data_IF_428097247472
#
_entry.id   IF_428097247472
#
_cell.length_a   1.000
_cell.length_b   1.000
_cell.length_c   1.000
_cell.angle_alpha   90.00
_cell.angle_beta   90.00
_cell.angle_gamma   90.00
#
_symmetry.space_group_name_H-M   'P 1'
#
loop_
_entity.id
_entity.type
_entity.pdbx_description
1 polymer ?
#
# COMPACT_ATOMS: atom_id res chain seq x y z
N UNK A 1 -4.43 -34.62 -57.27
CA UNK A 1 -4.53 -35.92 -57.53
C UNK A 1 -6.31 -35.82 -57.42
N UNK A 2 -7.21 -35.83 -57.52
CA UNK A 2 -8.42 -36.17 -57.62
C UNK A 2 -9.23 -37.56 -57.13
N UNK A 3 -9.33 -37.63 -56.19
CA UNK A 3 -9.72 -39.41 -56.21
C UNK A 3 -11.49 -39.19 -55.88
N UNK A 4 -12.43 -39.87 -56.70
CA UNK A 4 -13.71 -39.72 -56.98
C UNK A 4 -14.67 -40.19 -56.49
N UNK A 5 -15.93 -39.92 -56.14
CA UNK A 5 -17.35 -40.52 -55.01
C UNK A 5 -17.45 -41.84 -55.43
N UNK A 6 -17.70 -42.70 -54.67
CA UNK A 6 -18.37 -43.81 -54.95
C UNK A 6 -19.53 -44.31 -54.21
N UNK A 7 -20.65 -44.05 -54.61
CA UNK A 7 -22.03 -44.01 -53.87
C UNK A 7 -22.28 -45.64 -54.20
N UNK A 8 -22.50 -45.96 -52.86
CA UNK A 8 -23.60 -47.18 -52.83
C UNK A 8 -24.91 -47.14 -51.70
N UNK A 9 -25.51 -46.98 -52.25
CA UNK A 9 -27.17 -46.29 -51.86
C UNK A 9 -27.69 -47.64 -51.67
N UNK A 10 -28.30 -48.12 -50.28
CA UNK A 10 -29.88 -48.78 -50.13
C UNK A 10 -29.79 -50.00 -49.28
N UNK A 11 -30.28 -49.14 -48.28
CA UNK A 11 -32.12 -49.61 -47.77
C UNK A 11 -32.47 -48.79 -46.50
N UNK A 12 -33.40 -48.65 -46.56
CA UNK A 12 -33.82 -47.90 -45.35
C UNK A 12 -34.58 -49.25 -44.34
N UNK A 13 -34.28 -48.71 -43.14
CA UNK A 13 -34.92 -49.19 -41.80
C UNK A 13 -35.04 -48.27 -40.81
N UNK A 14 -36.41 -47.55 -41.39
CA UNK A 14 -36.71 -46.84 -39.96
C UNK A 14 -36.73 -47.96 -38.67
N UNK A 15 -36.12 -47.47 -37.60
CA UNK A 15 -36.22 -47.87 -36.39
C UNK A 15 -36.35 -46.79 -35.62
N UNK A 16 -38.00 -46.05 -35.28
CA UNK A 16 -37.95 -45.23 -34.43
C UNK A 16 -37.75 -45.35 -32.96
N UNK A 17 -36.85 -44.86 -32.52
CA UNK A 17 -37.16 -44.93 -30.89
C UNK A 17 -36.57 -43.78 -30.34
N UNK A 18 -37.32 -43.18 -29.56
CA UNK A 18 -37.14 -42.31 -28.83
C UNK A 18 -36.93 -42.49 -27.57
N UNK A 19 -35.53 -42.13 -27.41
CA UNK A 19 -34.88 -41.56 -25.77
C UNK A 19 -34.42 -40.37 -26.02
N UNK A 20 -35.71 -39.59 -25.36
CA UNK A 20 -34.91 -38.20 -24.73
C UNK A 20 -34.26 -38.73 -23.42
N UNK A 21 -33.09 -37.93 -23.98
CA UNK A 21 -32.13 -37.71 -22.44
C UNK A 21 -31.43 -36.10 -22.42
N UNK A 22 -32.78 -35.64 -22.01
CA UNK A 22 -32.27 -34.24 -21.41
C UNK A 22 -31.63 -34.18 -20.09
N UNK A 23 -30.15 -34.17 -20.51
CA UNK A 23 -29.18 -33.54 -19.23
C UNK A 23 -29.40 -32.19 -19.17
N UNK A 24 -30.26 -31.83 -17.94
CA UNK A 24 -30.27 -30.79 -17.46
C UNK A 24 -29.22 -30.44 -16.59
N UNK A 25 -28.18 -30.13 -16.96
CA UNK A 25 -27.39 -29.26 -15.93
C UNK A 25 -27.49 -28.09 -15.26
N UNK A 26 -28.44 -28.26 -14.00
CA UNK A 26 -28.66 -27.00 -13.54
C UNK A 26 -27.38 -26.89 -12.75
N UNK A 27 -26.81 -25.58 -13.61
CA UNK A 27 -25.95 -24.35 -13.04
C UNK A 27 -26.58 -23.83 -11.92
N UNK A 28 -26.11 -24.87 -10.87
CA UNK A 28 -26.49 -23.95 -9.17
C UNK A 28 -25.34 -22.74 -9.09
N UNK A 29 -25.66 -21.69 -9.87
CA UNK A 29 -25.02 -20.31 -9.20
C UNK A 29 -24.93 -20.50 -8.50
N UNK A 30 -24.64 -21.01 -7.35
CA UNK A 30 -24.18 -20.34 -5.70
C UNK A 30 -23.45 -19.43 -5.89
N UNK A 31 -24.65 -18.39 -5.17
CA UNK A 31 -23.80 -16.74 -4.50
C UNK A 31 -22.54 -17.67 -3.68
N UNK A 32 -21.71 -17.52 -4.31
CA UNK A 32 -20.47 -17.45 -3.40
C UNK A 32 -20.18 -15.88 -3.05
N UNK A 33 -20.80 -14.79 -1.82
CA UNK A 33 -20.55 -14.08 -0.96
C UNK A 33 -19.19 -14.19 -1.16
N UNK A 34 -18.12 -13.93 -1.63
CA UNK A 34 -16.34 -13.35 -1.23
C UNK A 34 -17.21 -12.37 -0.12
N UNK A 35 -16.76 -12.79 1.06
CA UNK A 35 -16.29 -12.22 2.19
C UNK A 35 -15.15 -11.10 1.22
N UNK A 36 -15.05 -10.55 1.08
CA UNK A 36 -14.20 -9.12 1.10
C UNK A 36 -12.92 -8.86 2.01
N UNK A 37 -12.07 -9.95 2.69
CA UNK A 37 -11.17 -9.52 3.75
C UNK A 37 -11.26 -8.23 4.33
N UNK A 38 -12.27 -7.66 5.19
CA UNK A 38 -11.76 -6.43 5.88
C UNK A 38 -10.60 -6.02 6.24
N UNK A 39 -9.91 -5.18 6.27
CA UNK A 39 -8.36 -4.76 6.55
C UNK A 39 -8.79 -4.33 7.72
N UNK A 40 -8.19 -4.67 8.80
CA UNK A 40 -8.23 -4.48 10.28
C UNK A 40 -7.20 -4.22 10.69
N UNK A 41 -6.75 -2.72 11.21
CA UNK A 41 -5.64 -2.20 11.79
C UNK A 41 -5.30 -2.83 13.26
N UNK A 42 -4.63 -2.77 13.58
CA UNK A 42 -4.57 -3.47 15.76
C UNK A 42 -4.78 -1.86 16.32
N UNK A 43 -5.16 -2.20 17.71
CA UNK A 43 -5.73 -1.26 18.13
C UNK A 43 -4.66 0.13 18.39
N UNK A 44 -4.72 1.83 18.47
CA UNK A 44 -3.61 2.27 18.49
C UNK A 44 -4.39 3.49 19.92
N UNK A 45 -3.39 3.86 20.65
CA UNK A 45 -3.51 4.79 21.54
C UNK A 45 -4.34 6.10 20.30
N UNK A 46 -5.29 6.57 21.66
CA UNK A 46 -5.81 7.83 20.83
C UNK A 46 -5.11 8.66 20.41
N UNK A 47 -3.89 9.28 20.56
CA UNK A 47 -2.58 9.78 19.65
C UNK A 47 -2.75 9.92 18.28
N UNK A 48 -2.63 8.68 18.24
CA UNK A 48 -2.35 8.59 16.61
C UNK A 48 -4.11 7.71 16.06
N UNK A 49 -4.52 7.61 16.54
CA UNK A 49 -5.92 7.52 16.17
C UNK A 49 -6.65 7.74 14.89
N UNK A 50 -6.90 7.02 13.98
CA UNK A 50 -7.82 7.68 12.68
C UNK A 50 -9.03 8.02 13.37
N UNK A 51 -9.25 9.21 12.60
CA UNK A 51 -10.54 10.29 12.58
C UNK A 51 -11.47 9.56 12.11
N UNK A 52 -12.94 9.46 13.26
CA UNK A 52 -14.09 8.50 12.91
C UNK A 52 -14.48 9.07 11.16
N UNK A 53 -15.22 8.41 10.44
CA UNK A 53 -15.49 8.45 9.76
C UNK A 53 -14.90 8.15 8.73
N UNK A 54 -13.61 7.26 8.66
CA UNK A 54 -12.54 6.61 7.79
C UNK A 54 -12.14 5.39 8.03
N UNK A 55 -12.30 4.35 7.02
CA UNK A 55 -12.42 3.26 7.19
C UNK A 55 -11.06 2.69 6.16
N UNK A 56 -9.91 1.65 7.12
CA UNK A 56 -9.05 0.78 6.33
C UNK A 56 -9.09 -0.04 5.08
N UNK A 57 -8.55 0.38 4.21
CA UNK A 57 -9.50 -0.15 3.06
C UNK A 57 -7.43 -0.76 2.27
N UNK A 58 -6.48 -1.13 2.41
CA UNK A 58 -5.18 -1.32 2.37
C UNK A 58 -4.61 -1.44 3.47
N UNK A 59 -3.59 -2.74 3.40
CA UNK A 59 -2.52 -2.75 4.38
C UNK A 59 -1.01 -3.13 3.43
N UNK A 60 -0.34 -2.58 3.64
CA UNK A 60 1.16 -3.31 3.18
C UNK A 60 2.27 -3.17 4.31
N UNK A 61 3.22 -4.25 3.94
CA UNK A 61 4.22 -4.68 4.77
C UNK A 61 5.34 -3.92 4.38
N UNK A 62 6.11 -2.71 4.90
CA UNK A 62 7.50 -2.30 4.11
C UNK A 62 8.89 -2.84 4.83
N UNK A 63 9.25 -2.87 3.39
CA UNK A 63 10.91 -2.77 3.56
C UNK A 63 11.83 -1.23 3.02
N UNK A 64 12.71 -0.82 3.81
CA UNK A 64 13.71 0.05 3.38
C UNK A 64 14.50 0.66 4.21
N UNK A 65 15.13 1.94 4.01
CA UNK A 65 15.94 2.51 4.61
C UNK A 65 15.19 4.28 5.36
N UNK A 66 15.85 4.68 6.17
CA UNK A 66 15.81 5.90 6.56
C UNK A 66 16.67 7.11 6.27
N UNK A 67 16.71 7.58 5.18
CA UNK A 67 18.00 8.30 4.48
C UNK A 67 18.54 9.63 5.84
N UNK A 68 19.48 9.84 6.50
CA UNK A 68 19.29 11.02 7.15
C UNK A 68 20.91 11.67 6.63
N UNK A 69 20.95 12.82 7.15
CA UNK A 69 22.29 13.68 6.87
C UNK A 69 22.65 14.49 7.88
N UNK A 70 24.08 14.23 8.03
CA UNK A 70 24.38 15.29 9.29
C UNK A 70 24.49 16.75 8.73
N UNK A 71 24.13 17.72 9.31
CA UNK A 71 23.81 19.51 9.63
C UNK A 71 24.45 19.99 10.63
N UNK A 72 24.98 21.06 10.11
CA UNK A 72 25.75 21.50 10.93
C UNK A 72 24.68 22.63 12.02
N UNK A 73 25.13 22.41 13.29
CA UNK A 73 24.63 23.08 14.43
C UNK A 73 24.42 24.56 14.65
N UNK A 74 23.69 25.33 15.07
CA UNK A 74 23.96 26.89 15.44
C UNK A 74 25.47 26.94 16.22
N UNK A 75 25.67 25.81 16.63
CA UNK A 75 27.05 25.73 17.61
C UNK A 75 28.20 25.73 17.61
N UNK A 76 27.92 25.24 15.69
CA UNK A 76 29.39 24.88 14.90
C UNK A 76 29.57 23.46 14.93
N UNK A 77 28.51 22.57 15.95
CA UNK A 77 29.04 21.30 15.78
C UNK A 77 28.51 20.75 14.64
N UNK A 78 28.02 19.71 14.26
CA UNK A 78 27.50 18.93 13.47
C UNK A 78 26.84 17.68 14.20
N UNK A 79 25.65 17.50 13.64
CA UNK A 79 24.50 16.26 14.68
C UNK A 79 23.42 15.78 13.18
N UNK A 80 22.57 15.11 13.00
CA UNK A 80 22.36 14.03 12.27
C UNK A 80 21.01 14.87 12.52
N UNK A 81 19.95 15.24 11.15
CA UNK A 81 19.35 15.86 10.68
C UNK A 81 17.91 14.85 11.35
N UNK A 82 16.92 15.04 12.49
CA UNK A 82 15.89 14.28 12.23
C UNK A 82 15.13 13.65 11.32
N UNK A 83 15.08 15.11 10.24
CA UNK A 83 13.97 14.34 9.49
C UNK A 83 14.79 13.87 7.88
N UNK A 84 14.45 12.53 8.11
CA UNK A 84 14.53 11.72 7.57
C UNK A 84 13.86 11.41 5.75
N UNK A 85 14.92 11.24 4.41
CA UNK A 85 14.23 11.03 3.91
C UNK A 85 13.87 9.15 3.79
N UNK A 86 12.40 9.22 3.60
CA UNK A 86 12.12 8.07 3.28
C UNK A 86 12.31 6.95 2.12
N UNK A 87 12.75 5.76 1.73
CA UNK A 87 12.77 4.89 0.61
C UNK A 87 12.41 3.74 0.81
N UNK A 88 11.61 3.05 0.64
CA UNK A 88 10.58 1.73 1.14
C UNK A 88 9.95 0.78 -0.22
N UNK A 89 9.92 -0.12 0.12
CA UNK A 89 8.65 -0.82 -1.02
C UNK A 89 7.91 -1.58 0.12
N UNK A 90 6.41 -1.43 -0.38
CA UNK A 90 5.57 -2.39 0.27
C UNK A 90 4.92 -3.39 -0.10
N UNK A 91 4.85 -4.67 0.23
CA UNK A 91 4.56 -5.75 0.21
C UNK A 91 2.80 -5.90 0.99
N UNK A 92 2.05 -6.79 -0.28
CA UNK A 92 0.91 -7.23 0.93
C UNK A 92 0.78 -8.46 -0.01
N UNK A 93 -0.04 -9.63 0.69
CA UNK A 93 0.25 -11.05 0.55
C UNK A 93 -0.92 -11.99 -0.14
N UNK A 94 -0.91 -11.73 -1.49
CA UNK A 94 -1.98 -12.53 -2.48
C UNK A 94 -2.15 -13.59 -2.66
N UNK A 95 -2.33 -14.38 -2.13
CA UNK A 95 -2.54 -16.19 -2.12
C UNK A 95 -1.33 -16.82 -1.66
N UNK A 96 -0.91 -16.23 -0.75
CA UNK A 96 0.51 -16.81 -0.05
C UNK A 96 1.58 -16.14 -0.79
N UNK A 97 1.73 -14.90 -1.69
CA UNK A 97 2.70 -14.83 -2.19
C UNK A 97 2.93 -13.02 -1.87
N UNK A 98 3.96 -12.51 -1.68
CA UNK A 98 4.09 -11.18 -1.39
C UNK A 98 4.03 -10.49 -2.79
N UNK A 99 3.22 -9.47 -3.01
CA UNK A 99 3.68 -9.02 -4.33
C UNK A 99 4.10 -7.46 -3.54
N UNK A 100 4.89 -6.76 -4.22
CA UNK A 100 4.78 -5.21 -4.20
C UNK A 100 3.73 -4.73 -4.88
N UNK A 101 2.88 -3.65 -3.82
CA UNK A 101 2.34 -3.15 -4.36
C UNK A 101 2.09 -1.06 -4.32
N UNK A 102 3.35 -0.72 -3.63
CA UNK A 102 3.65 0.60 -3.45
C UNK A 102 4.97 0.53 -3.10
N UNK A 103 5.87 1.78 -3.92
CA UNK A 103 6.87 2.31 -3.56
C UNK A 103 6.32 3.72 -2.80
N UNK A 104 7.44 3.55 -1.85
CA UNK A 104 7.56 4.81 -1.06
C UNK A 104 8.91 5.35 -0.49
N UNK A 105 8.70 6.61 -0.81
CA UNK A 105 9.69 7.73 -1.22
C UNK A 105 9.07 9.31 -0.95
N UNK A 106 10.27 10.21 -0.77
CA UNK A 106 10.16 11.30 -0.73
C UNK A 106 9.98 12.40 -2.25
N UNK A 107 9.17 13.23 -2.58
CA UNK A 107 8.64 13.81 -3.92
C UNK A 107 7.94 15.42 -3.53
N UNK A 108 7.93 15.96 -4.47
CA UNK A 108 7.16 17.52 -4.95
C UNK A 108 5.55 16.78 -4.66
N UNK A 109 4.51 17.50 -4.43
CA UNK A 109 3.51 17.37 -4.91
C UNK A 109 3.04 17.81 -5.75
N UNK A 110 2.71 17.00 -6.97
CA UNK A 110 2.07 17.59 -8.19
C UNK A 110 0.74 17.96 -7.88
N UNK A 111 -0.22 17.96 -6.86
CA UNK A 111 -1.27 18.06 -7.12
C UNK A 111 -1.81 18.82 -5.35
N UNK A 112 -1.12 19.43 -5.04
CA UNK A 112 -1.42 19.76 -4.14
C UNK A 112 -3.19 20.26 -3.63
N UNK A 113 -3.61 20.27 -2.28
CA UNK A 113 -4.88 20.29 -1.80
C UNK A 113 -5.10 21.74 -1.78
N UNK A 114 -5.87 22.45 -1.83
CA UNK A 114 -6.24 23.66 -1.55
C UNK A 114 -5.35 24.18 0.02
N UNK A 115 -4.76 25.20 -0.30
CA UNK A 115 -4.10 25.99 0.99
C UNK A 115 -2.87 25.50 1.04
N UNK A 116 -2.56 23.87 0.76
CA UNK A 116 -1.28 23.74 0.86
C UNK A 116 -0.19 24.23 0.28
N UNK A 117 1.13 24.35 0.62
CA UNK A 117 1.99 25.21 -0.16
C UNK A 117 3.29 23.83 0.72
N UNK A 118 3.53 23.06 -0.65
CA UNK A 118 4.15 22.40 -0.27
C UNK A 118 5.69 22.38 -0.50
N UNK A 119 6.86 21.73 1.24
CA UNK A 119 8.23 22.38 0.41
C UNK A 119 8.99 21.85 -0.17
N UNK A 120 10.00 23.00 -0.82
CA UNK A 120 10.51 22.63 -1.75
C UNK A 120 11.68 20.63 -1.79
N UNK A 121 11.49 20.33 -0.44
CA UNK A 121 11.93 19.34 -0.48
C UNK A 121 11.03 17.75 -0.76
N UNK A 122 9.47 18.62 -0.87
CA UNK A 122 8.62 17.19 -1.39
C UNK A 122 8.03 16.85 0.25
N UNK A 123 6.78 15.82 -0.02
CA UNK A 123 6.32 15.14 1.08
C UNK A 123 6.78 13.86 1.11
N UNK A 124 6.77 12.67 1.85
CA UNK A 124 6.18 11.74 1.84
C UNK A 124 5.18 10.93 1.07
N UNK A 125 5.75 10.30 0.11
CA UNK A 125 4.79 9.81 -1.27
C UNK A 125 5.12 8.49 -1.08
N UNK A 126 3.65 8.28 -1.15
CA UNK A 126 3.27 6.49 -1.96
C UNK A 126 2.67 6.69 -3.29
N UNK A 127 3.40 5.98 -4.37
CA UNK A 127 2.62 5.44 -5.75
C UNK A 127 2.66 3.98 -5.75
N UNK A 128 1.40 3.59 -6.00
CA UNK A 128 1.00 2.48 -6.47
C UNK A 128 1.58 2.13 -7.44
N UNK A 129 2.38 0.82 -7.12
CA UNK A 129 2.63 -0.17 -8.61
C UNK A 129 1.75 -1.10 -8.84
N UNK A 130 0.35 -0.93 -8.86
CA UNK A 130 -0.40 -1.46 -9.81
C UNK A 130 -1.06 -0.39 -10.99
N UNK A 131 -1.08 0.99 -10.24
CA UNK A 131 -2.10 2.01 -11.29
C UNK A 131 -1.40 3.21 -11.37
N UNK A 132 -0.06 3.25 -11.02
CA UNK A 132 0.43 4.56 -10.86
C UNK A 132 -0.05 5.90 -9.65
N UNK A 133 -1.77 5.42 -9.30
CA UNK A 133 -1.84 6.16 -8.64
C UNK A 133 -0.90 6.76 -7.08
N UNK A 134 -0.90 7.96 -6.79
CA UNK A 134 -0.04 9.12 -5.78
C UNK A 134 -1.00 9.55 -4.52
N UNK A 135 -0.83 9.33 -3.38
CA UNK A 135 -0.80 10.19 -2.15
C UNK A 135 0.26 10.63 -1.55
N UNK A 136 0.62 12.36 -1.29
CA UNK A 136 1.21 12.95 -0.79
C UNK A 136 0.49 12.98 0.68
N UNK A 137 1.66 12.88 1.83
CA UNK A 137 1.38 12.56 3.54
C UNK A 137 2.18 13.51 4.17
N UNK A 138 1.84 14.09 5.29
CA UNK A 138 2.18 14.68 6.30
C UNK A 138 1.72 14.25 7.55
N UNK A 139 2.87 14.06 8.23
CA UNK A 139 2.84 13.63 9.88
C UNK A 139 1.73 14.52 10.54
N UNK A 140 0.41 14.08 10.98
CA UNK A 140 -0.33 15.10 12.53
C UNK A 140 0.02 14.31 13.70
N UNK A 141 0.40 13.48 13.74
CA UNK A 141 0.87 13.12 14.60
C UNK A 141 2.02 11.68 15.05
N UNK A 142 2.39 11.54 16.36
CA UNK A 142 2.97 10.08 16.56
C UNK A 142 3.51 10.09 18.22
N UNK A 143 3.48 8.82 17.98
CA UNK A 143 4.12 8.36 19.35
C UNK A 143 5.29 7.36 19.20
N UNK A 144 6.22 7.36 20.42
CA UNK A 144 7.35 6.87 20.35
C UNK A 144 7.51 5.10 20.39
N UNK A 145 8.38 4.49 19.69
CA UNK A 145 8.26 3.05 19.38
C UNK A 145 8.90 2.57 20.68
N UNK A 146 8.47 1.44 21.16
CA UNK A 146 7.67 0.75 22.43
C UNK A 146 6.66 1.31 23.10
N UNK A 147 6.15 2.38 23.12
CA UNK A 147 4.67 3.35 23.90
C UNK A 147 3.91 2.24 24.05
N UNK A 148 3.91 1.41 23.09
CA UNK A 148 2.35 0.70 22.86
C UNK A 148 2.41 -0.91 22.40
N UNK A 149 2.27 -1.82 23.27
CA UNK A 149 2.38 -3.38 22.36
C UNK A 149 1.88 -3.66 21.74
N UNK A 150 0.23 -3.05 21.46
CA UNK A 150 -0.16 -3.66 19.86
C UNK A 150 0.20 -3.22 19.04
N UNK A 151 0.63 -2.03 18.55
CA UNK A 151 0.40 -0.90 17.68
C UNK A 151 1.94 -0.21 17.23
N UNK A 152 2.90 -0.17 18.41
CA UNK A 152 4.01 0.30 18.27
C UNK A 152 5.22 -0.30 19.52
N UNK A 153 5.36 -1.68 19.02
CA UNK A 153 6.25 -2.25 20.42
C UNK A 153 7.74 -2.14 20.25
N UNK A 154 8.34 -1.87 19.08
CA UNK A 154 9.53 -1.81 19.42
C UNK A 154 10.71 -0.67 19.27
N UNK A 155 10.84 -0.70 20.50
CA UNK A 155 11.66 0.55 21.60
C UNK A 155 13.03 0.45 20.36
N UNK A 156 13.40 2.06 20.44
CA UNK A 156 14.60 2.49 19.81
C UNK A 156 14.38 2.55 17.88
N UNK A 157 13.38 2.18 17.48
CA UNK A 157 12.97 1.84 16.45
C UNK A 157 12.38 3.69 15.83
N UNK A 158 11.85 3.91 14.48
CA UNK A 158 10.97 4.99 14.06
C UNK A 158 9.98 5.32 14.70
N UNK A 159 9.07 6.22 15.04
CA UNK A 159 7.91 6.25 15.48
C UNK A 159 6.70 5.44 14.63
N UNK A 160 5.43 5.59 15.42
CA UNK A 160 4.57 5.02 14.83
C UNK A 160 3.83 6.47 14.50
N UNK A 161 2.79 6.80 13.82
CA UNK A 161 2.36 7.32 13.02
C UNK A 161 0.94 7.65 12.43
N UNK A 162 0.48 8.87 13.01
CA UNK A 162 -0.67 9.25 12.14
C UNK A 162 0.02 10.10 10.60
N UNK A 163 -0.20 10.25 9.86
CA UNK A 163 -0.22 10.57 8.70
C UNK A 163 -1.51 11.28 7.80
N UNK A 164 -1.64 12.36 7.55
CA UNK A 164 -2.96 13.01 6.62
C UNK A 164 -2.39 13.60 5.33
N UNK A 165 -3.10 12.85 4.22
CA UNK A 165 -2.63 13.27 2.95
C UNK A 165 -3.42 15.00 2.74
N UNK A 166 -2.28 15.86 2.07
CA UNK A 166 -2.13 16.79 1.65
C UNK A 166 -2.10 17.12 0.10
N UNK A 167 -2.26 15.96 -0.65
CA UNK A 167 -2.20 15.77 -1.92
C UNK A 167 -3.10 14.24 -2.55
N UNK A 168 -3.43 14.61 -3.71
CA UNK A 168 -3.72 13.11 -4.32
C UNK A 168 -3.54 13.01 -5.84
N UNK A 169 -3.23 11.86 -6.72
CA UNK A 169 -3.46 11.87 -7.85
C UNK A 169 -3.43 10.36 -8.08
N UNK A 170 -4.83 10.61 -9.71
CA UNK A 170 -4.79 9.47 -9.99
C UNK A 170 -3.84 8.82 -11.02
N UNK A 171 -3.56 7.52 -11.19
CA UNK A 171 -2.59 7.17 -12.12
C UNK A 171 -2.95 8.08 -13.82
N UNK A 172 -2.16 7.46 -14.11
CA UNK A 172 -2.00 7.76 -15.55
C UNK A 172 -3.03 7.01 -17.49
N UNK A 173 -3.31 5.88 -16.22
CA UNK A 173 -4.15 5.40 -17.51
C UNK A 173 -5.79 5.82 -16.35
N UNK A 174 -5.92 6.65 -15.35
CA UNK A 174 -7.15 6.66 -14.67
C UNK A 174 -7.26 5.80 -13.51
N UNK A 175 -6.25 5.13 -13.08
CA UNK A 175 -6.34 4.51 -11.58
C UNK A 175 -6.63 5.13 -10.16
N UNK A 176 -7.43 4.55 -9.90
CA UNK A 176 -7.51 5.39 -8.56
C UNK A 176 -7.58 4.61 -7.08
N UNK A 177 -6.45 3.73 -7.05
CA UNK A 177 -6.06 2.75 -5.66
C UNK A 177 -5.89 4.04 -4.58
N UNK A 178 -5.07 4.70 -4.93
CA UNK A 178 -4.83 5.85 -3.51
C UNK A 178 -5.69 6.95 -3.92
N UNK A 179 -6.18 8.04 -4.50
CA UNK A 179 -6.65 8.70 -5.32
C UNK A 179 -7.75 9.10 -3.90
N UNK A 180 -8.34 8.23 -3.79
CA UNK A 180 -9.20 8.56 -2.20
C UNK A 180 -8.36 8.90 -0.82
N UNK A 181 -7.36 8.22 -0.61
CA UNK A 181 -6.79 8.06 0.36
C UNK A 181 -6.78 9.41 1.18
N UNK A 182 -7.49 9.15 2.83
CA UNK A 182 -7.39 10.63 3.98
C UNK A 182 -6.12 10.41 4.41
N UNK A 183 -6.26 9.48 5.41
CA UNK A 183 -5.02 8.79 6.45
C UNK A 183 -3.98 7.72 5.29
N UNK A 184 -3.02 7.61 6.37
CA UNK A 184 -2.11 6.18 6.42
C UNK A 184 -1.68 6.20 7.66
N UNK A 185 -2.02 5.34 8.76
CA UNK A 185 -1.27 4.87 9.96
C UNK A 185 0.26 3.94 9.36
N UNK A 186 1.32 4.52 9.98
CA UNK A 186 2.17 3.50 10.45
C UNK A 186 2.45 3.11 11.63
N UNK A 187 2.57 1.70 11.67
CA UNK A 187 2.77 0.68 12.93
C UNK A 187 3.73 0.05 13.18
N UNK A 188 4.22 -0.72 13.51
CA UNK A 188 5.07 -1.85 13.82
C UNK A 188 6.07 -2.06 13.58
N UNK A 189 7.23 -0.18 13.87
CA UNK A 189 7.91 -0.14 12.82
C UNK A 189 9.24 -0.61 13.88
N UNK A 190 9.95 -1.50 12.59
CA UNK A 190 11.46 -2.09 13.69
C UNK A 190 12.92 -1.02 12.86
N UNK A 191 13.35 -0.74 13.29
CA UNK A 191 14.83 -0.20 13.07
C UNK A 191 14.64 1.61 12.50
N UNK A 192 15.51 2.01 11.44
CA UNK A 192 15.11 3.06 10.87
C UNK A 192 15.61 4.56 11.86
N UNK A 193 16.47 4.35 13.11
CA UNK A 193 16.24 5.06 14.32
C UNK A 193 17.49 6.46 13.72
N UNK A 194 17.32 7.41 13.92
CA UNK A 194 18.72 8.61 13.85
C UNK A 194 19.83 7.94 14.34
N UNK A 195 20.89 8.02 14.07
CA UNK A 195 21.88 7.80 14.46
C UNK A 195 22.96 8.24 15.72
N UNK A 196 22.99 7.55 16.16
CA UNK A 196 24.14 8.13 17.88
C UNK A 196 25.25 8.26 17.47
N UNK A 197 25.74 7.43 16.42
CA UNK A 197 27.07 7.42 16.05
C UNK A 197 27.47 9.26 15.68
N UNK A 198 29.02 9.86 16.42
CA UNK A 198 29.39 11.39 16.05
C UNK A 198 29.50 11.40 14.11
N UNK A 199 29.12 12.26 13.51
CA UNK A 199 28.95 12.87 12.22
C UNK A 199 29.88 13.99 11.91
N UNK A 200 29.85 14.09 10.38
CA UNK A 200 30.69 14.91 9.57
C UNK A 200 29.52 15.77 8.82
N UNK A 201 29.62 17.15 9.07
CA UNK A 201 28.55 17.57 7.91
C UNK A 201 28.60 17.49 6.50
N UNK A 202 27.44 17.07 5.58
CA UNK A 202 27.42 16.60 4.69
C UNK A 202 27.47 14.26 4.46
N UNK A 203 28.04 14.33 5.49
CA UNK A 203 27.63 12.77 5.51
C UNK A 203 26.16 11.87 5.74
N UNK A 204 26.05 11.53 4.64
CA UNK A 204 24.50 10.22 4.93
C UNK A 204 24.72 8.73 5.74
N UNK A 205 23.64 8.99 5.66
CA UNK A 205 23.39 7.66 6.36
C UNK A 205 21.79 6.96 5.95
N UNK A 206 22.01 5.62 5.41
CA UNK A 206 20.72 4.57 5.63
C UNK A 206 20.86 4.06 6.21
N UNK A 207 19.67 4.00 7.28
CA UNK A 207 19.05 3.14 8.39
C UNK A 207 18.37 1.96 7.60
N UNK A 208 18.54 1.06 8.02
CA UNK A 208 17.06 0.24 7.35
C UNK A 208 15.83 0.32 8.38
N UNK A 209 14.96 -0.20 7.82
CA UNK A 209 13.67 -0.25 8.16
C UNK A 209 12.46 -0.94 8.18
N UNK A 210 11.66 -1.32 8.97
CA UNK A 210 10.25 -2.33 8.35
C UNK A 210 9.05 -1.58 9.26
N UNK A 211 8.31 -1.55 8.60
CA UNK A 211 6.66 -1.29 9.28
C UNK A 211 5.40 -1.52 8.33
N UNK A 212 4.54 -1.33 9.24
CA UNK A 212 3.48 -2.02 8.77
C UNK A 212 1.98 -0.55 8.47
N UNK A 213 2.20 -0.45 7.04
CA UNK A 213 0.84 0.95 6.59
C UNK A 213 -0.11 0.43 6.18
N UNK A 214 -1.19 0.95 7.07
CA UNK A 214 -2.72 1.17 6.48
C UNK A 214 -2.90 2.02 5.93
N UNK A 215 -3.52 2.29 5.11
CA UNK A 215 -3.92 3.18 4.22
C UNK A 215 -5.92 3.38 4.91
N UNK A 216 -6.42 4.42 4.60
CA UNK A 216 -7.47 4.70 4.93
C UNK A 216 -8.35 5.59 4.01
N UNK A 217 -9.74 5.82 3.89
CA UNK A 217 -10.61 6.39 3.07
C UNK A 217 -11.74 6.64 3.95
N UNK A 218 -12.24 8.07 3.77
CA UNK A 218 -13.57 8.55 3.45
C UNK A 218 -14.69 7.70 3.81
N UNK A 219 -15.41 7.31 4.86
CA UNK A 219 -16.71 6.34 5.01
C UNK A 219 -17.38 7.12 3.87
N UNK A 220 -18.48 6.03 2.70
CA UNK A 220 -19.47 6.18 1.57
C UNK A 220 -20.84 6.55 2.30
#
# INVERSE_FOLDING_TARGET
MSYNVNQQTKKNARVRSLFAAALVLACAFGTVTLAAAQVTPPPTPTDIAVPAGNSAYLVGHAFGSQGYTCLPTSTGAAAWNPTARPEATLFSDFFGHLVQIITHFQSINENPKPGVTPPLSGNATWQSSLDSSRVWMVKVKGIDAGSDPASCPNSGSIQCLLLQSVGNKKGATGGNLLADTTFIQRLNTSGGAVPTSVCTVGQTQLVPYTADYFFFRADK
#
